data_IF_741969229855
#
_entry.id   IF_741969229855
#
_cell.length_a   1.000
_cell.length_b   1.000
_cell.length_c   1.000
_cell.angle_alpha   90.00
_cell.angle_beta   90.00
_cell.angle_gamma   90.00
#
_symmetry.space_group_name_H-M   'P 1'
#
loop_
_entity.id
_entity.type
_entity.pdbx_description
1 polymer ?
#
# COMPACT_ATOMS: atom_id res chain seq x y z
N UNK A 1 41.49 -21.53 16.49
CA UNK A 1 41.90 -20.27 16.16
C UNK A 1 40.99 -19.65 17.63
N UNK A 2 40.88 -19.52 18.17
CA UNK A 2 40.35 -18.19 19.17
C UNK A 2 41.18 -17.09 19.39
N UNK A 3 40.18 -15.74 19.03
CA UNK A 3 41.50 -14.58 19.04
C UNK A 3 41.39 -14.17 20.79
N UNK A 4 42.42 -13.88 21.29
CA UNK A 4 42.67 -13.27 22.89
C UNK A 4 41.80 -12.18 22.87
N UNK A 5 40.47 -12.21 24.06
CA UNK A 5 39.21 -11.58 24.66
C UNK A 5 39.67 -9.95 24.51
N UNK A 6 41.05 -9.41 24.53
CA UNK A 6 41.11 -8.16 24.47
C UNK A 6 40.94 -7.63 22.77
N UNK A 7 41.61 -8.60 22.37
CA UNK A 7 41.33 -8.24 20.42
C UNK A 7 39.92 -8.24 20.12
N UNK A 8 38.89 -9.30 20.55
CA UNK A 8 37.59 -9.07 20.80
C UNK A 8 37.28 -8.15 20.51
N UNK A 9 37.15 -7.44 22.60
CA UNK A 9 36.46 -6.85 22.59
C UNK A 9 37.08 -4.95 21.81
N UNK A 10 38.01 -4.76 21.68
CA UNK A 10 38.70 -3.84 20.65
C UNK A 10 37.67 -3.78 19.38
N UNK A 11 37.43 -5.23 18.72
CA UNK A 11 36.84 -4.93 17.78
C UNK A 11 35.05 -4.70 18.22
N UNK A 12 34.61 -5.23 18.43
CA UNK A 12 33.23 -5.16 19.15
C UNK A 12 33.21 -2.97 19.66
N UNK A 13 33.99 -2.57 20.20
CA UNK A 13 33.56 -1.15 20.30
C UNK A 13 33.82 -0.25 19.07
N UNK A 14 34.86 -0.47 18.68
CA UNK A 14 35.00 0.04 17.53
C UNK A 14 34.25 -0.15 16.09
N UNK A 15 33.40 -1.54 15.90
CA UNK A 15 32.43 -1.37 15.32
C UNK A 15 30.72 -0.90 15.80
N UNK A 16 30.79 -1.09 16.90
CA UNK A 16 29.28 0.11 17.88
C UNK A 16 29.82 1.41 17.71
N UNK A 17 30.64 1.67 17.49
CA UNK A 17 31.80 3.31 17.55
C UNK A 17 31.30 3.47 15.96
N UNK A 18 32.18 2.85 15.29
CA UNK A 18 31.78 3.25 13.65
C UNK A 18 30.31 3.12 13.00
N UNK A 19 29.60 2.43 13.26
CA UNK A 19 28.12 1.72 13.22
C UNK A 19 27.41 3.30 13.74
N UNK A 20 27.81 3.57 14.98
CA UNK A 20 27.13 5.13 15.39
C UNK A 20 27.53 6.78 14.63
N UNK A 21 28.91 6.66 14.79
CA UNK A 21 29.28 8.06 14.60
C UNK A 21 30.19 8.00 13.27
N UNK A 22 30.30 6.57 12.37
CA UNK A 22 31.13 6.84 11.03
C UNK A 22 32.65 7.01 11.60
N UNK A 23 32.94 6.99 12.72
CA UNK A 23 34.54 7.65 12.99
C UNK A 23 35.25 6.22 13.42
N UNK A 24 36.64 6.63 12.65
CA UNK A 24 37.70 5.06 12.80
C UNK A 24 38.46 5.50 14.24
N UNK A 25 38.36 4.54 14.66
CA UNK A 25 39.16 4.27 16.55
C UNK A 25 40.61 3.56 15.95
N UNK A 26 41.49 3.90 16.87
CA UNK A 26 42.83 3.78 16.68
C UNK A 26 43.07 2.19 17.64
N UNK A 27 43.55 1.14 16.39
CA UNK A 27 42.92 -0.01 16.76
C UNK A 27 44.45 -0.79 16.89
N UNK A 28 44.63 -2.10 17.72
CA UNK A 28 45.82 -2.69 17.70
C UNK A 28 45.98 -3.47 15.96
N UNK A 29 47.12 -3.69 15.74
CA UNK A 29 47.35 -4.28 14.16
C UNK A 29 46.45 -5.65 14.04
N UNK A 30 46.50 -6.59 14.45
CA UNK A 30 45.68 -7.50 14.83
C UNK A 30 44.32 -7.16 14.47
N UNK A 31 43.50 -6.50 15.47
CA UNK A 31 41.94 -5.79 15.72
C UNK A 31 42.10 -4.59 14.66
N UNK A 32 42.94 -4.28 14.15
CA UNK A 32 42.61 -3.49 12.96
C UNK A 32 42.30 -4.16 11.38
N UNK A 33 43.00 -5.16 11.36
CA UNK A 33 42.79 -6.45 9.82
C UNK A 33 41.92 -7.26 10.82
N UNK A 34 41.22 -7.40 11.83
CA UNK A 34 39.73 -7.99 11.83
C UNK A 34 38.59 -7.28 11.45
N UNK A 35 38.77 -5.72 11.86
CA UNK A 35 37.87 -4.43 11.65
C UNK A 35 37.83 -4.40 10.30
N UNK A 36 38.48 -4.13 9.24
CA UNK A 36 39.18 -3.75 8.15
C UNK A 36 37.62 -4.90 7.14
N UNK A 37 37.60 -6.40 7.63
CA UNK A 37 36.65 -6.98 7.05
C UNK A 37 35.07 -6.54 6.94
N UNK A 38 35.01 -6.13 8.27
CA UNK A 38 33.76 -5.74 9.03
C UNK A 38 33.08 -4.16 8.65
N UNK A 39 34.07 -3.63 8.39
CA UNK A 39 34.05 -2.22 8.03
C UNK A 39 33.84 -2.58 6.49
N UNK A 40 34.35 -3.06 5.53
CA UNK A 40 33.73 -3.62 4.49
C UNK A 40 32.55 -3.42 4.61
N UNK A 41 31.55 -4.87 5.06
CA UNK A 41 30.64 -4.79 5.09
C UNK A 41 29.40 -3.82 5.59
N UNK A 42 29.94 -3.44 6.85
CA UNK A 42 29.06 -1.98 7.38
C UNK A 42 29.19 -1.11 5.66
N UNK A 43 30.13 -0.55 5.16
CA UNK A 43 30.09 0.14 4.60
C UNK A 43 28.71 0.07 3.03
N UNK A 44 28.70 -1.12 2.57
CA UNK A 44 28.03 -1.73 1.32
C UNK A 44 26.82 -1.36 2.21
N UNK A 45 26.69 -1.67 3.23
CA UNK A 45 25.19 -2.08 3.90
C UNK A 45 24.33 -0.69 3.84
N UNK A 46 25.24 0.35 4.66
CA UNK A 46 24.84 2.07 4.49
C UNK A 46 24.75 2.63 2.93
N UNK A 47 25.64 2.53 2.56
CA UNK A 47 25.68 2.85 0.65
C UNK A 47 24.31 2.05 -0.15
N UNK A 48 23.99 0.45 0.29
CA UNK A 48 22.74 0.21 0.21
C UNK A 48 21.63 0.63 0.68
N UNK A 49 21.37 1.39 1.90
CA UNK A 49 20.40 1.60 2.55
C UNK A 49 20.46 3.51 2.18
N UNK A 50 21.04 4.35 2.01
CA UNK A 50 21.07 5.17 1.11
C UNK A 50 20.54 5.34 0.26
N UNK A 51 21.22 4.83 -1.02
CA UNK A 51 20.65 4.22 -2.72
C UNK A 51 19.33 3.69 -2.83
N UNK A 52 18.55 2.80 -1.81
CA UNK A 52 17.45 2.55 -1.64
C UNK A 52 16.41 3.35 -1.39
N UNK A 53 16.72 3.96 -0.16
CA UNK A 53 15.80 5.05 0.25
C UNK A 53 15.76 6.20 -0.33
N UNK A 54 16.78 6.42 -1.20
CA UNK A 54 17.24 7.88 -2.68
C UNK A 54 16.18 7.40 -3.68
N UNK A 55 15.81 5.82 -3.87
CA UNK A 55 14.93 5.05 -5.01
C UNK A 55 13.66 5.38 -4.46
N UNK A 56 13.61 4.86 -3.26
CA UNK A 56 12.03 5.17 -2.54
C UNK A 56 11.50 6.59 -2.66
N UNK A 57 12.54 7.64 -2.20
CA UNK A 57 11.96 8.61 -2.22
C UNK A 57 11.40 8.99 -3.43
N UNK A 58 12.93 9.34 -4.71
CA UNK A 58 12.24 9.68 -5.95
C UNK A 58 10.96 9.03 -6.31
N UNK A 59 10.91 7.77 -6.42
CA UNK A 59 10.28 6.92 -6.95
C UNK A 59 8.68 7.66 -6.10
N UNK A 60 8.36 7.87 -4.86
CA UNK A 60 7.23 8.32 -3.84
C UNK A 60 6.95 10.08 -4.43
N UNK A 61 8.08 10.81 -4.75
CA UNK A 61 8.38 11.88 -5.76
C UNK A 61 7.50 11.60 -6.75
N UNK A 62 7.83 11.27 -7.88
CA UNK A 62 7.55 11.21 -9.25
C UNK A 62 6.10 10.81 -8.89
N UNK A 63 5.47 10.26 -7.94
CA UNK A 63 4.37 9.62 -8.29
C UNK A 63 3.29 10.87 -7.86
N UNK A 64 4.17 11.57 -6.71
CA UNK A 64 3.45 13.41 -6.36
C UNK A 64 3.13 13.93 -7.68
N UNK A 65 4.57 14.27 -8.53
CA UNK A 65 4.45 14.98 -9.37
C UNK A 65 3.45 14.47 -10.77
N UNK A 66 3.40 13.55 -10.96
CA UNK A 66 2.37 12.87 -11.83
C UNK A 66 1.17 13.12 -11.79
N UNK A 67 0.63 13.18 -10.29
CA UNK A 67 -0.63 13.46 -9.64
C UNK A 67 -0.93 15.10 -9.96
N UNK A 68 0.03 16.00 -9.75
CA UNK A 68 0.14 17.36 -9.98
C UNK A 68 -0.23 17.79 -11.48
N UNK A 69 0.69 17.45 -12.45
CA UNK A 69 0.90 17.30 -13.52
C UNK A 69 -0.84 17.30 -14.37
N UNK A 70 -1.37 16.08 -13.44
CA UNK A 70 -2.84 15.82 -14.49
C UNK A 70 -3.93 16.36 -14.13
N UNK A 71 -3.88 17.40 -12.84
CA UNK A 71 -4.71 18.20 -11.79
C UNK A 71 -4.65 19.98 -13.00
N UNK A 72 -3.29 20.17 -13.54
CA UNK A 72 -3.27 21.22 -14.50
C UNK A 72 -3.79 21.08 -15.97
N UNK A 73 -4.31 19.61 -16.83
CA UNK A 73 -4.63 19.36 -17.37
C UNK A 73 -5.74 19.62 -18.13
N UNK A 74 -6.72 19.69 -16.61
CA UNK A 74 -8.23 19.67 -16.54
C UNK A 74 -8.82 21.13 -16.45
N UNK A 75 -8.01 22.42 -17.34
CA UNK A 75 -8.93 23.35 -17.61
C UNK A 75 -8.76 24.03 -18.79
N UNK A 76 -9.60 23.25 -19.68
CA UNK A 76 -10.07 24.52 -20.93
C UNK A 76 -11.11 23.55 -21.97
N UNK A 77 -12.27 23.86 -21.43
CA UNK A 77 -13.55 24.25 -22.32
C UNK A 77 -14.55 25.45 -21.76
N UNK A 78 -14.85 26.48 -22.24
CA UNK A 78 -15.73 27.09 -21.42
C UNK A 78 -17.15 26.98 -22.45
N UNK A 79 -18.30 25.87 -22.12
CA UNK A 79 -19.82 26.05 -22.88
C UNK A 79 -20.80 26.11 -21.58
N UNK A 80 -21.89 27.22 -21.78
CA UNK A 80 -22.88 28.04 -21.17
C UNK A 80 -23.96 26.97 -20.87
N UNK A 81 -24.49 27.09 -19.74
CA UNK A 81 -25.47 27.38 -18.54
C UNK A 81 -26.44 26.30 -18.81
N UNK A 82 -27.79 26.37 -17.85
CA UNK A 82 -27.60 26.62 -16.37
C UNK A 82 -28.52 25.00 -16.08
N UNK A 83 -28.28 24.45 -14.67
CA UNK A 83 -29.06 24.23 -13.55
C UNK A 83 -30.51 23.03 -13.88
N UNK A 84 -29.76 21.58 -14.27
CA UNK A 84 -30.93 20.77 -13.22
C UNK A 84 -30.01 19.98 -12.20
N UNK A 85 -30.22 20.59 -11.14
CA UNK A 85 -29.32 19.54 -9.70
C UNK A 85 -30.24 18.78 -9.45
N UNK A 86 -30.19 17.26 -9.17
CA UNK A 86 -30.57 16.08 -8.60
C UNK A 86 -30.85 15.08 -9.63
N UNK A 87 -31.13 15.04 -10.37
CA UNK A 87 -31.16 14.26 -11.69
C UNK A 87 -30.43 13.76 -11.91
N UNK A 88 -29.53 14.36 -12.31
CA UNK A 88 -28.45 13.69 -13.15
C UNK A 88 -27.37 12.56 -13.05
N UNK A 89 -27.57 12.17 -11.55
CA UNK A 89 -26.50 10.84 -11.38
C UNK A 89 -27.84 10.06 -11.56
N UNK A 90 -28.69 10.24 -11.25
CA UNK A 90 -30.12 8.78 -11.04
C UNK A 90 -30.18 8.38 -12.59
N UNK A 91 -30.76 8.98 -13.60
CA UNK A 91 -30.65 9.53 -15.07
C UNK A 91 -29.55 8.63 -16.14
N UNK A 92 -28.56 9.17 -15.33
CA UNK A 92 -26.90 8.43 -16.34
C UNK A 92 -27.04 6.82 -15.33
N UNK A 93 -27.12 6.67 -14.31
CA UNK A 93 -26.80 5.06 -13.58
C UNK A 93 -27.78 4.73 -14.59
N UNK A 94 -29.05 5.21 -14.62
CA UNK A 94 -30.06 4.27 -14.97
C UNK A 94 -29.62 4.10 -16.90
N UNK A 95 -28.87 4.90 -17.51
CA UNK A 95 -28.52 5.20 -18.59
C UNK A 95 -27.23 4.02 -18.85
N UNK A 96 -26.79 3.57 -17.98
CA UNK A 96 -25.23 2.86 -17.78
C UNK A 96 -26.21 0.90 -17.48
N UNK A 97 -27.42 1.60 -16.77
CA UNK A 97 -28.41 0.06 -16.88
C UNK A 97 -29.03 -0.42 -18.00
N UNK A 98 -29.03 0.72 -18.76
CA UNK A 98 -29.38 0.28 -20.14
C UNK A 98 -28.77 -0.11 -21.08
N UNK A 99 -27.41 0.30 -20.74
CA UNK A 99 -26.42 0.20 -21.93
C UNK A 99 -26.05 -1.61 -21.91
N UNK A 100 -26.95 -2.63 -22.79
CA UNK A 100 -26.93 -3.91 -22.81
C UNK A 100 -25.14 -4.52 -23.23
N UNK A 101 -25.15 -3.75 -24.04
CA UNK A 101 -23.46 -3.67 -24.96
C UNK A 101 -22.13 -3.63 -23.87
N UNK A 102 -22.54 -2.91 -23.01
CA UNK A 102 -21.27 -2.47 -21.66
C UNK A 102 -21.80 -3.33 -20.80
N UNK A 103 -22.83 -3.87 -19.81
CA UNK A 103 -23.38 -5.04 -19.38
C UNK A 103 -22.62 -6.15 -19.70
N UNK A 104 -22.93 -6.47 -21.07
CA UNK A 104 -22.17 -7.96 -21.77
C UNK A 104 -20.23 -8.02 -21.60
N UNK A 105 -19.88 -6.46 -21.62
CA UNK A 105 -18.68 -6.34 -22.01
C UNK A 105 -18.01 -6.71 -20.08
N UNK A 106 -19.26 -6.04 -19.14
CA UNK A 106 -19.00 -6.70 -17.73
C UNK A 106 -19.13 -8.00 -16.81
N UNK A 107 -20.07 -8.68 -17.70
CA UNK A 107 -20.19 -9.82 -17.10
C UNK A 107 -19.21 -10.60 -17.95
N UNK A 108 -18.13 -10.48 -18.85
CA UNK A 108 -17.24 -11.00 -19.17
C UNK A 108 -16.08 -10.62 -18.28
N UNK A 109 -15.97 -9.41 -17.93
CA UNK A 109 -14.44 -8.54 -17.26
C UNK A 109 -14.98 -9.56 -15.89
N UNK A 110 -16.00 -9.58 -15.17
CA UNK A 110 -16.16 -9.54 -13.66
C UNK A 110 -17.09 -11.39 -13.69
N UNK A 111 -17.06 -12.06 -14.40
CA UNK A 111 -17.84 -13.10 -14.13
C UNK A 111 -18.67 -12.94 -13.19
N UNK A 112 -19.55 -12.18 -13.68
CA UNK A 112 -21.05 -11.94 -12.62
C UNK A 112 -22.01 -12.14 -13.34
N UNK A 113 -23.26 -12.31 -12.94
CA UNK A 113 -24.40 -12.23 -13.33
C UNK A 113 -24.84 -10.88 -13.90
N UNK A 114 -25.73 -10.42 -14.82
CA UNK A 114 -26.38 -9.18 -15.12
C UNK A 114 -27.30 -8.39 -13.87
N UNK A 115 -27.91 -9.54 -13.43
CA UNK A 115 -28.89 -8.90 -11.70
C UNK A 115 -27.74 -8.74 -11.07
N UNK A 116 -26.76 -9.32 -10.84
CA UNK A 116 -25.57 -8.89 -10.07
C UNK A 116 -24.77 -7.24 -10.18
N UNK A 117 -24.14 -7.13 -11.42
CA UNK A 117 -24.07 -6.42 -11.78
C UNK A 117 -24.91 -5.03 -11.60
N UNK A 118 -26.61 -4.98 -11.57
CA UNK A 118 -27.09 -4.00 -11.39
C UNK A 118 -27.83 -3.83 -9.74
N UNK A 119 -27.55 -4.88 -8.76
CA UNK A 119 -27.51 -4.61 -7.68
C UNK A 119 -26.33 -4.03 -7.21
N UNK A 120 -25.25 -4.12 -8.03
CA UNK A 120 -23.92 -3.70 -7.55
C UNK A 120 -23.93 -2.12 -8.39
N UNK A 121 -25.06 -1.53 -9.13
CA UNK A 121 -25.04 -0.37 -9.60
C UNK A 121 -25.88 0.34 -8.99
N UNK A 122 -26.87 0.21 -7.98
CA UNK A 122 -27.47 0.51 -6.67
C UNK A 122 -26.15 0.97 -5.70
N UNK A 123 -25.41 -0.49 -5.17
CA UNK A 123 -24.91 -0.05 -4.16
C UNK A 123 -24.13 1.25 -4.22
N UNK A 124 -23.43 1.36 -5.83
CA UNK A 124 -22.74 2.36 -6.13
C UNK A 124 -23.13 3.81 -5.98
N UNK A 125 -24.72 3.66 -6.41
CA UNK A 125 -25.10 5.02 -6.30
C UNK A 125 -25.33 5.47 -4.85
N UNK A 126 -25.52 4.46 -3.74
CA UNK A 126 -25.19 4.98 -2.27
C UNK A 126 -23.92 5.52 -2.13
N UNK A 127 -22.64 4.81 -3.04
CA UNK A 127 -21.39 5.17 -2.49
C UNK A 127 -20.80 6.44 -3.30
N UNK A 128 -21.92 7.29 -4.22
CA UNK A 128 -21.55 8.33 -5.12
C UNK A 128 -22.15 9.60 -4.39
N UNK A 129 -23.20 8.81 -3.62
CA UNK A 129 -23.86 9.93 -2.69
C UNK A 129 -23.18 10.28 -1.42
N UNK A 130 -22.01 8.81 -1.06
CA UNK A 130 -21.64 8.70 0.38
C UNK A 130 -20.24 9.35 0.20
N UNK A 131 -19.58 9.45 -1.08
CA UNK A 131 -18.42 10.29 -1.50
C UNK A 131 -18.49 11.65 -1.70
N UNK A 132 -19.55 12.13 -2.08
CA UNK A 132 -19.89 13.56 -2.42
C UNK A 132 -20.42 13.60 -3.69
N UNK A 133 -19.90 13.09 -4.52
CA UNK A 133 -20.24 13.62 -5.83
C UNK A 133 -21.71 13.52 -6.66
N UNK A 134 -21.51 14.89 -6.94
CA UNK A 134 -22.90 15.59 -7.13
C UNK A 134 -22.89 15.20 -9.13
N UNK A 135 -21.79 14.89 -9.43
CA UNK A 135 -22.56 14.77 -11.02
C UNK A 135 -20.81 14.21 -11.11
N UNK A 136 -21.49 13.59 -12.40
CA UNK A 136 -20.41 12.96 -13.70
C UNK A 136 -20.25 14.02 -14.46
N UNK A 137 -19.22 14.24 -15.21
CA UNK A 137 -19.31 15.82 -16.20
C UNK A 137 -19.43 14.62 -17.44
N UNK A 138 -19.62 13.15 -17.91
CA UNK A 138 -19.79 12.44 -18.65
C UNK A 138 -19.84 10.94 -18.14
N UNK A 139 -21.12 10.11 -19.55
CA UNK A 139 -21.21 8.81 -19.35
C UNK A 139 -20.11 8.14 -19.29
N UNK A 140 -18.92 8.12 -19.87
CA UNK A 140 -17.75 7.50 -19.67
C UNK A 140 -16.86 8.04 -18.53
N UNK A 141 -17.25 8.53 -17.96
CA UNK A 141 -16.05 9.22 -16.47
C UNK A 141 -17.25 8.45 -15.32
N UNK A 142 -18.52 8.13 -15.76
CA UNK A 142 -19.28 7.03 -14.89
C UNK A 142 -19.11 5.62 -14.82
N UNK A 143 -18.69 5.48 -16.11
CA UNK A 143 -18.37 3.89 -16.47
C UNK A 143 -17.17 3.35 -15.73
N UNK A 144 -15.84 4.61 -15.88
CA UNK A 144 -14.76 4.64 -15.55
C UNK A 144 -14.62 4.05 -13.70
N UNK A 145 -15.82 4.94 -13.16
CA UNK A 145 -15.72 5.60 -11.52
C UNK A 145 -16.12 3.93 -10.95
N UNK A 146 -17.44 3.72 -12.00
CA UNK A 146 -17.45 1.95 -11.43
C UNK A 146 -17.00 0.98 -11.87
N UNK A 147 -16.20 1.12 -12.63
CA UNK A 147 -14.60 0.01 -12.29
C UNK A 147 -13.91 0.16 -12.13
N UNK A 148 -13.50 0.92 -11.65
CA UNK A 148 -12.55 1.23 -10.52
C UNK A 148 -12.86 1.29 -9.06
N UNK A 149 -14.31 1.17 -8.96
CA UNK A 149 -15.12 1.03 -7.35
C UNK A 149 -15.43 0.21 -7.14
N UNK A 150 -15.69 -1.00 -8.54
CA UNK A 150 -15.83 -2.21 -8.57
C UNK A 150 -14.29 -2.98 -8.20
N UNK A 151 -13.48 -2.84 -9.06
CA UNK A 151 -11.96 -3.29 -8.34
C UNK A 151 -12.09 -2.80 -7.08
N UNK A 152 -12.27 -1.55 -6.11
CA UNK A 152 -11.68 -1.42 -4.99
C UNK A 152 -12.80 -2.42 -4.18
N UNK A 153 -13.85 -2.68 -4.60
CA UNK A 153 -14.95 -3.64 -3.84
C UNK A 153 -14.93 -5.07 -3.96
N UNK A 154 -14.37 -5.51 -4.92
CA UNK A 154 -13.92 -7.03 -5.30
C UNK A 154 -12.28 -7.12 -4.03
N UNK A 155 -11.82 -6.12 -4.60
CA UNK A 155 -10.41 -6.24 -3.73
C UNK A 155 -10.34 -6.14 -2.22
N UNK A 156 -11.35 -5.18 -1.73
CA UNK A 156 -11.85 -4.98 -0.63
C UNK A 156 -11.83 -6.27 0.36
N UNK A 157 -12.98 -7.28 -1.00
CA UNK A 157 -13.54 -8.46 0.02
C UNK A 157 -12.60 -9.54 0.19
N UNK A 158 -11.88 -9.68 -0.86
CA UNK A 158 -10.42 -10.34 -1.00
C UNK A 158 -9.48 -9.93 0.21
N UNK A 159 -9.22 -8.69 0.87
CA UNK A 159 -8.39 -8.39 1.90
C UNK A 159 -9.09 -9.08 3.25
N UNK A 160 -10.52 -8.61 2.74
CA UNK A 160 -10.83 -8.88 4.26
C UNK A 160 -11.58 -10.43 4.48
N UNK A 161 -11.24 -11.18 3.73
CA UNK A 161 -11.22 -12.59 3.53
C UNK A 161 -9.79 -13.20 3.92
N UNK A 162 -8.72 -12.65 3.70
CA UNK A 162 -7.54 -13.03 3.83
C UNK A 162 -7.11 -12.38 4.93
N UNK A 163 -7.67 -11.33 5.27
CA UNK A 163 -7.51 -10.58 6.88
C UNK A 163 -7.69 -11.35 8.05
N UNK A 164 -8.71 -12.38 8.19
CA UNK A 164 -9.20 -13.27 9.14
C UNK A 164 -8.32 -14.56 9.48
N UNK A 165 -7.03 -14.44 9.03
CA UNK A 165 -5.92 -15.08 9.09
C UNK A 165 -4.86 -14.60 9.41
N UNK A 166 -4.74 -13.49 9.64
CA UNK A 166 -2.87 -12.74 9.79
C UNK A 166 -2.91 -11.66 10.72
N UNK A 167 -4.01 -11.61 11.99
CA UNK A 167 -3.41 -10.47 12.61
C UNK A 167 -4.11 -10.83 13.97
N UNK A 168 -4.47 -11.82 14.64
CA UNK A 168 -4.09 -11.97 16.04
C UNK A 168 -2.58 -11.63 16.60
N UNK A 169 -3.27 -10.21 16.93
CA UNK A 169 -2.01 -9.74 18.09
C UNK A 169 -2.09 -10.63 19.64
N UNK A 170 -1.03 -10.94 20.01
CA UNK A 170 -0.81 -11.76 21.27
C UNK A 170 -2.07 -11.68 22.18
N UNK A 171 -2.53 -12.51 21.48
CA UNK A 171 -4.15 -13.03 22.86
C UNK A 171 -3.42 -13.63 23.62
N UNK A 172 -2.76 -13.45 24.67
CA UNK A 172 -2.20 -14.19 26.34
C UNK A 172 -3.17 -15.18 26.24
N UNK A 173 -3.47 -16.46 25.74
CA UNK A 173 -3.61 -17.31 26.56
C UNK A 173 -4.11 -17.34 27.86
N UNK A 174 -5.66 -16.95 28.51
CA UNK A 174 -5.43 -17.37 29.80
C UNK A 174 -4.75 -18.73 30.21
N UNK A 175 -3.76 -18.48 31.53
CA UNK A 175 -3.51 -19.68 31.82
C UNK A 175 -4.41 -20.81 31.91
N UNK A 176 -4.74 -22.21 31.68
CA UNK A 176 -4.87 -23.05 31.51
C UNK A 176 -3.97 -23.69 32.63
N UNK A 177 -4.61 -23.73 33.87
CA UNK A 177 -3.93 -24.10 35.40
C UNK A 177 -3.27 -25.94 35.04
N UNK A 178 -2.17 -25.80 34.70
CA UNK A 178 -1.59 -27.48 34.82
C UNK A 178 -1.52 -28.07 36.55
N UNK A 179 -2.60 -28.57 36.01
CA UNK A 179 -2.45 -29.89 37.07
C UNK A 179 -1.75 -30.95 36.82
N UNK A 180 -0.43 -30.44 37.72
CA UNK A 180 0.51 -31.37 37.48
C UNK A 180 -0.28 -33.01 38.49
N UNK A 181 -0.34 -33.74 37.57
CA UNK A 181 -0.66 -34.95 38.23
C UNK A 181 0.21 -35.75 38.87
N UNK A 182 0.00 -35.49 40.82
CA UNK A 182 0.83 -36.19 41.11
C UNK A 182 0.45 -37.68 41.33
N UNK A 183 1.74 -38.13 40.44
CA UNK A 183 1.69 -40.19 40.86
C UNK A 183 3.52 -40.00 41.36
N UNK A 184 3.06 -40.17 43.13
CA UNK A 184 4.44 -40.93 42.87
C UNK A 184 4.51 -42.53 42.74
#
# INVERSE_FOLDING_TARGET
MEYPAEVRLEVYDAIITYAATGTLVKLKPLSKMAFSFMKKTIDRNIEKFETVSDRRSRAAKARWDNNLSKDDTKKSQPSSLPITDATTLDEEIDEMKSSEVWLDSMQNLHHMNVDEIKNKLDDFKLQCVADGKTSHDNINDAKKHFNNWLRIVTSNDKVRTDCKAGRRGNLLKTDEEKTYSNSF
#
